data_IF_167578185738
#
_entry.id   IF_167578185738
#
_cell.length_a   1.000
_cell.length_b   1.000
_cell.length_c   1.000
_cell.angle_alpha   90.00
_cell.angle_beta   90.00
_cell.angle_gamma   90.00
#
_symmetry.space_group_name_H-M   'P 1'
#
loop_
_entity.id
_entity.type
_entity.pdbx_description
1 polymer ?
#
# COMPACT_ATOMS: atom_id res chain seq x y z
N UNK A 1 -6.24 -28.24 -0.54
CA UNK A 1 -6.06 -27.12 -1.05
C UNK A 1 -7.07 -26.94 -2.44
N UNK A 2 -8.29 -25.70 -2.47
CA UNK A 2 -8.72 -26.08 -3.84
C UNK A 2 -8.18 -25.05 -5.14
N UNK A 3 -8.41 -25.53 -6.12
CA UNK A 3 -7.95 -24.89 -7.30
C UNK A 3 -8.63 -24.36 -7.73
N UNK A 4 -8.69 -23.21 -8.11
CA UNK A 4 -9.37 -22.58 -9.18
C UNK A 4 -9.28 -21.96 -10.51
N UNK A 5 -8.72 -22.49 -11.65
CA UNK A 5 -8.55 -22.07 -12.87
C UNK A 5 -9.30 -21.34 -13.60
N UNK A 6 -8.64 -20.02 -14.01
CA UNK A 6 -9.67 -19.14 -15.46
C UNK A 6 -9.07 -19.20 -16.58
N UNK A 7 -9.83 -18.95 -17.84
CA UNK A 7 -8.73 -18.42 -19.17
C UNK A 7 -9.74 -17.03 -19.09
N UNK A 8 -8.62 -16.61 -19.70
CA UNK A 8 -8.67 -15.10 -20.42
C UNK A 8 -9.24 -14.57 -19.79
N UNK A 9 -8.39 -14.46 -18.31
CA UNK A 9 -8.03 -13.86 -17.41
C UNK A 9 -7.28 -12.85 -17.08
N UNK A 10 -6.96 -11.43 -17.06
CA UNK A 10 -5.75 -10.58 -17.12
C UNK A 10 -5.73 -9.65 -15.88
N UNK A 11 -4.39 -9.29 -15.58
CA UNK A 11 -4.21 -7.65 -15.08
C UNK A 11 -4.80 -6.69 -15.78
N UNK A 12 -6.01 -6.10 -15.84
CA UNK A 12 -5.67 -4.69 -16.23
C UNK A 12 -5.18 -3.56 -16.14
N UNK A 13 -4.94 -3.71 -14.77
CA UNK A 13 -3.92 -2.48 -13.96
C UNK A 13 -3.72 -2.48 -12.49
N UNK A 14 -2.94 -1.47 -11.99
CA UNK A 14 -2.00 -1.54 -10.87
C UNK A 14 -2.31 -0.23 -10.54
N UNK A 15 -2.61 -0.13 -9.31
CA UNK A 15 -2.08 1.48 -8.36
C UNK A 15 -2.06 1.53 -7.31
N UNK A 16 -1.75 2.40 -6.40
CA UNK A 16 -0.92 2.32 -5.42
C UNK A 16 -1.63 3.65 -4.67
N UNK A 17 -1.48 3.87 -3.77
CA UNK A 17 -1.61 4.81 -2.54
C UNK A 17 -1.36 4.72 -1.45
N UNK A 18 -0.05 6.29 -1.21
CA UNK A 18 0.37 6.09 -0.07
C UNK A 18 0.18 7.44 1.00
N UNK A 19 0.58 7.39 2.00
CA UNK A 19 0.42 8.66 2.58
C UNK A 19 1.28 9.84 2.33
N UNK A 20 1.05 10.95 2.46
CA UNK A 20 2.16 12.11 2.51
C UNK A 20 3.84 12.06 3.13
N UNK A 21 3.69 11.43 4.41
CA UNK A 21 4.34 11.73 5.17
C UNK A 21 5.71 10.58 5.29
N UNK A 22 6.47 11.24 4.96
CA UNK A 22 7.92 10.08 5.30
C UNK A 22 8.36 9.48 6.53
N UNK A 23 8.62 8.54 6.77
CA UNK A 23 9.13 8.30 8.49
C UNK A 23 10.54 7.60 7.76
N UNK A 24 11.62 8.16 8.42
CA UNK A 24 12.83 7.52 8.01
C UNK A 24 13.36 6.53 9.02
N UNK A 25 13.32 4.62 8.68
CA UNK A 25 13.93 3.92 9.16
C UNK A 25 15.28 3.75 10.12
N UNK A 26 16.61 4.74 9.26
CA UNK A 26 17.75 5.20 9.65
C UNK A 26 17.91 5.96 10.54
N UNK A 27 16.84 7.48 10.71
CA UNK A 27 17.12 8.18 11.43
C UNK A 27 15.58 8.23 12.60
N UNK A 28 15.47 6.93 13.22
CA UNK A 28 13.58 7.21 13.89
C UNK A 28 13.26 8.58 14.47
N UNK A 29 12.17 9.11 14.56
CA UNK A 29 11.84 9.94 15.69
C UNK A 29 11.32 9.71 16.85
N UNK A 30 10.86 10.19 17.42
CA UNK A 30 10.35 9.88 19.07
C UNK A 30 8.87 9.88 18.75
N UNK A 31 8.42 10.14 17.60
CA UNK A 31 6.99 10.02 17.32
C UNK A 31 6.72 8.93 16.66
N UNK A 32 7.73 8.29 16.01
CA UNK A 32 7.72 6.95 14.99
C UNK A 32 7.60 5.84 15.37
N UNK A 33 7.13 5.89 17.10
CA UNK A 33 7.44 4.63 17.91
C UNK A 33 7.75 3.02 17.51
N UNK A 34 8.95 3.19 16.78
CA UNK A 34 9.86 2.45 16.58
C UNK A 34 10.21 1.53 17.72
N UNK A 35 10.10 0.63 17.89
CA UNK A 35 10.73 -0.62 19.00
C UNK A 35 11.90 -1.12 18.74
N UNK A 36 12.79 -0.15 19.28
CA UNK A 36 14.09 -0.13 19.31
C UNK A 36 15.05 -1.57 19.48
N UNK A 37 14.32 -3.12 19.34
CA UNK A 37 15.02 -4.33 19.33
C UNK A 37 16.12 -4.20 18.49
N UNK A 38 16.22 -3.65 17.67
CA UNK A 38 17.60 -3.73 16.43
C UNK A 38 17.73 -2.33 16.43
N UNK A 39 19.18 -2.36 16.05
CA UNK A 39 20.11 -1.25 15.67
C UNK A 39 19.04 -0.80 14.40
N UNK A 40 19.01 0.47 13.56
CA UNK A 40 18.04 1.35 12.43
C UNK A 40 18.91 0.53 11.58
N UNK A 41 20.46 0.81 11.48
CA UNK A 41 20.98 -0.12 10.61
C UNK A 41 21.00 -1.16 9.97
N UNK A 42 21.00 -1.88 11.25
CA UNK A 42 20.87 -3.71 10.97
C UNK A 42 19.10 -3.74 10.34
N UNK A 43 18.18 -2.67 10.79
CA UNK A 43 17.23 -3.42 10.59
C UNK A 43 16.62 -2.75 8.94
N UNK A 44 17.20 -1.78 8.22
CA UNK A 44 17.41 -1.43 7.03
C UNK A 44 18.34 -2.18 6.38
N UNK A 45 19.76 -3.03 6.82
CA UNK A 45 19.68 -4.12 6.24
C UNK A 45 19.32 -5.18 5.89
N UNK A 46 18.56 -5.94 7.17
CA UNK A 46 17.55 -7.15 7.30
C UNK A 46 16.64 -6.75 6.05
N UNK A 47 15.75 -6.03 6.26
CA UNK A 47 14.39 -5.51 5.48
C UNK A 47 14.73 -4.76 3.93
N UNK A 48 15.50 -3.81 3.85
CA UNK A 48 15.86 -2.86 2.56
C UNK A 48 14.81 -1.75 2.69
N UNK A 49 14.10 -1.39 3.81
CA UNK A 49 13.09 -0.63 3.88
C UNK A 49 13.59 0.62 4.88
N UNK A 50 14.29 1.69 4.13
CA UNK A 50 14.55 2.80 4.22
C UNK A 50 13.63 3.71 5.00
N UNK A 51 12.61 3.94 4.39
CA UNK A 51 11.63 5.09 4.58
C UNK A 51 10.57 4.23 4.28
N UNK A 52 9.61 4.92 5.06
CA UNK A 52 7.94 4.44 5.15
C UNK A 52 7.22 5.58 5.17
N UNK A 53 6.13 5.38 4.28
CA UNK A 53 4.85 6.48 4.80
C UNK A 53 4.09 6.40 5.26
N UNK A 54 3.80 6.60 6.21
CA UNK A 54 2.89 6.94 7.39
C UNK A 54 1.30 8.38 7.81
N UNK A 55 0.59 7.99 7.94
CA UNK A 55 -0.48 8.83 8.33
C UNK A 55 -1.16 8.90 9.95
N UNK A 56 -1.18 9.95 10.30
CA UNK A 56 -1.97 10.01 11.67
C UNK A 56 -3.43 10.20 11.00
N UNK A 57 -3.93 10.63 10.04
CA UNK A 57 -4.81 11.17 10.11
C UNK A 57 -6.06 9.75 8.84
N UNK A 58 -5.05 8.82 7.98
CA UNK A 58 -6.05 8.05 6.63
C UNK A 58 -6.00 6.89 7.53
N UNK A 59 -7.18 6.39 7.68
CA UNK A 59 -7.64 4.63 7.98
C UNK A 59 -6.97 3.94 6.06
N UNK A 60 -6.58 2.96 6.74
CA UNK A 60 -5.94 1.74 5.31
C UNK A 60 -7.09 2.02 3.94
N UNK A 61 -8.62 2.42 4.25
CA UNK A 61 -10.05 1.96 3.66
C UNK A 61 -9.53 3.81 2.80
N UNK A 62 -8.84 5.01 3.37
CA UNK A 62 -9.09 6.27 2.81
C UNK A 62 -8.07 5.77 1.58
N UNK A 63 -7.12 5.24 1.93
CA UNK A 63 -5.96 5.15 0.99
C UNK A 63 -6.57 4.00 -0.26
N UNK A 64 -6.97 3.35 -0.01
CA UNK A 64 -7.73 2.07 -1.09
C UNK A 64 -8.28 3.03 -1.56
N UNK A 65 -9.26 3.36 -1.09
CA UNK A 65 -10.23 4.62 -2.03
C UNK A 65 -9.58 5.34 -2.84
N UNK A 66 -8.17 5.93 -2.57
CA UNK A 66 -7.50 6.66 -3.20
C UNK A 66 -6.96 6.19 -4.53
N UNK A 67 -6.46 5.07 -4.33
CA UNK A 67 -5.59 4.42 -5.45
C UNK A 67 -6.60 3.62 -6.27
N UNK A 68 -7.63 2.92 -5.87
CA UNK A 68 -9.05 2.89 -6.78
C UNK A 68 -9.28 3.87 -7.93
N UNK A 69 -10.18 5.14 -7.30
CA UNK A 69 -10.31 5.89 -8.11
C UNK A 69 -9.61 6.69 -8.74
N UNK A 70 -8.33 6.64 -9.04
CA UNK A 70 -7.06 6.59 -9.95
C UNK A 70 -7.12 5.62 -11.40
N UNK A 71 -7.06 4.55 -10.31
CA UNK A 71 -6.99 3.42 -11.12
C UNK A 71 -8.03 3.39 -12.14
N UNK A 72 -9.00 3.25 -11.82
CA UNK A 72 -10.67 3.19 -12.63
C UNK A 72 -10.59 4.67 -13.63
N UNK A 73 -10.13 5.95 -13.10
CA UNK A 73 -10.13 7.16 -14.11
C UNK A 73 -8.94 6.78 -15.10
N UNK A 74 -7.74 6.43 -15.06
CA UNK A 74 -6.69 6.09 -15.82
C UNK A 74 -7.38 4.50 -16.68
N UNK A 75 -7.87 3.81 -16.29
CA UNK A 75 -8.36 2.57 -17.10
C UNK A 75 -9.67 3.26 -18.43
N UNK A 76 -10.48 4.31 -17.73
CA UNK A 76 -11.60 4.67 -18.09
C UNK A 76 -12.61 3.79 -17.97
N UNK A 77 -12.81 3.29 -16.92
CA UNK A 77 -14.41 2.53 -16.87
C UNK A 77 -14.88 2.64 -15.64
N UNK A 78 -16.24 2.51 -15.65
CA UNK A 78 -17.48 2.87 -15.56
C UNK A 78 -17.42 2.05 -14.36
N UNK A 79 -17.90 2.83 -13.15
CA UNK A 79 -17.58 1.57 -11.27
C UNK A 79 -19.18 0.78 -11.88
N UNK A 80 -19.80 0.82 -12.57
CA UNK A 80 -20.92 0.36 -12.68
C UNK A 80 -20.49 -1.06 -13.25
N UNK A 81 -19.64 -1.04 -13.71
CA UNK A 81 -19.05 -2.55 -14.68
C UNK A 81 -18.44 -3.39 -13.79
N UNK A 82 -18.00 -2.94 -12.44
CA UNK A 82 -17.59 -3.61 -11.38
C UNK A 82 -18.35 -4.70 -10.73
N UNK A 83 -18.12 -5.79 -10.69
CA UNK A 83 -18.90 -6.83 -10.09
C UNK A 83 -18.65 -7.49 -8.69
N UNK A 84 -17.26 -7.58 -8.35
CA UNK A 84 -16.25 -7.78 -7.44
C UNK A 84 -15.76 -7.22 -6.87
N UNK A 85 -15.38 -6.71 -5.49
CA UNK A 85 -14.58 -6.05 -5.14
C UNK A 85 -13.95 -6.67 -3.41
N UNK A 86 -12.42 -6.99 -3.59
CA UNK A 86 -12.21 -7.81 -2.39
C UNK A 86 -11.25 -6.87 -1.78
N UNK A 87 -11.30 -6.68 -0.16
CA UNK A 87 -10.91 -5.48 0.33
C UNK A 87 -10.30 -6.59 1.72
#
# INVERSE_FOLDING_TARGET
MAFLEFKNVRIAGIAAGVPKNVASNLHPTEEDNVSNEYAPEDFVATTGVKERRVSKTLCTSDLCYGAAEKLIADLGWDKKEIEALVF
#
